data_IF_806466775026
#
_entry.id   IF_806466775026
#
_cell.length_a   1.000
_cell.length_b   1.000
_cell.length_c   1.000
_cell.angle_alpha   90.00
_cell.angle_beta   90.00
_cell.angle_gamma   90.00
#
_symmetry.space_group_name_H-M   'P 1'
#
loop_
_entity.id
_entity.type
_entity.pdbx_description
1 polymer ?
#
# COMPACT_ATOMS: atom_id res chain seq x y z
N UNK A 1 4.29 -7.38 3.34
CA UNK A 1 4.53 -8.72 2.09
C UNK A 1 5.01 -8.73 1.20
N UNK A 2 5.36 -9.53 0.22
CA UNK A 2 5.90 -9.61 -1.31
C UNK A 2 5.02 -10.65 -1.84
N UNK A 3 4.34 -10.47 -3.01
CA UNK A 3 3.86 -11.20 -3.36
C UNK A 3 2.07 -11.33 -2.80
N UNK A 4 1.76 -10.39 -2.64
CA UNK A 4 0.37 -11.00 -1.60
C UNK A 4 -0.76 -11.15 -2.19
N UNK A 5 -1.91 -11.77 -1.94
CA UNK A 5 -2.52 -12.88 -2.84
C UNK A 5 -4.01 -12.59 -2.08
N UNK A 6 -4.27 -11.25 -1.68
CA UNK A 6 -5.24 -11.58 -0.70
C UNK A 6 -5.47 -11.38 0.93
N UNK A 7 -4.19 -11.13 1.31
CA UNK A 7 -4.37 -11.28 2.52
C UNK A 7 -4.32 -10.32 3.34
N UNK A 8 -4.26 -9.80 4.56
CA UNK A 8 -4.64 -8.70 5.29
C UNK A 8 -3.75 -8.50 5.97
N UNK A 9 -2.56 -7.34 6.21
CA UNK A 9 -1.58 -7.42 7.44
C UNK A 9 -1.63 -6.06 7.69
N UNK A 10 -1.43 -6.27 9.52
CA UNK A 10 -1.23 -4.81 10.02
C UNK A 10 -0.17 -4.91 10.90
N UNK A 11 0.63 -3.38 10.78
CA UNK A 11 1.84 -3.56 11.54
C UNK A 11 2.28 -2.28 11.79
N UNK A 12 2.32 -2.60 13.33
CA UNK A 12 2.15 -1.45 14.68
C UNK A 12 3.24 -0.61 14.51
N UNK A 13 4.09 -0.69 13.66
CA UNK A 13 5.26 0.15 13.68
C UNK A 13 5.23 0.60 11.75
N UNK A 14 6.81 1.01 11.70
CA UNK A 14 7.08 1.20 10.36
C UNK A 14 7.53 -0.53 9.25
N UNK A 15 8.19 0.05 8.50
CA UNK A 15 8.20 -0.90 7.58
C UNK A 15 9.64 -0.14 6.47
N UNK A 16 10.36 -1.20 5.99
CA UNK A 16 11.51 -1.22 5.73
C UNK A 16 11.19 -0.69 4.02
N UNK A 17 12.06 -1.06 3.01
CA UNK A 17 12.46 -0.19 1.37
C UNK A 17 11.59 -1.67 0.98
N UNK A 18 10.77 -1.23 -0.07
CA UNK A 18 10.16 -2.22 -1.18
C UNK A 18 9.04 -3.32 -0.48
N UNK A 19 8.57 -2.50 0.69
CA UNK A 19 7.25 -3.36 1.53
C UNK A 19 5.87 -3.25 0.20
N UNK A 20 5.14 -4.50 -0.11
CA UNK A 20 4.27 -4.68 -0.86
C UNK A 20 5.00 -4.97 -2.21
N UNK A 21 6.24 -5.23 -2.19
CA UNK A 21 6.56 -5.61 -4.17
C UNK A 21 5.93 -6.53 -4.19
N UNK A 22 5.09 -6.31 -5.20
CA UNK A 22 4.44 -7.03 -6.60
C UNK A 22 2.98 -7.93 -5.48
N UNK A 23 2.95 -6.55 -4.90
CA UNK A 23 1.42 -7.00 -4.08
C UNK A 23 0.04 -7.46 -4.76
N UNK A 24 -0.46 -8.11 -5.40
CA UNK A 24 -1.80 -8.32 -6.12
C UNK A 24 -2.71 -8.24 -5.44
N UNK A 25 -3.30 -8.65 -4.61
CA UNK A 25 -4.38 -8.42 -3.53
C UNK A 25 -4.26 -8.59 -2.06
N UNK A 26 -5.13 -7.83 -1.32
CA UNK A 26 -5.27 -7.23 0.38
C UNK A 26 -5.30 -6.13 0.37
N UNK A 27 -4.82 -6.09 1.81
CA UNK A 27 -5.05 -4.67 2.63
C UNK A 27 -3.55 -4.71 3.98
N UNK A 28 -2.79 -3.62 3.60
CA UNK A 28 -1.66 -3.46 4.02
C UNK A 28 -1.86 -2.67 5.10
N UNK A 29 -1.97 -2.36 6.72
CA UNK A 29 -2.10 -0.90 7.29
C UNK A 29 -0.73 -0.91 7.79
N UNK A 30 0.14 0.31 7.51
CA UNK A 30 1.40 0.40 8.28
C UNK A 30 1.35 1.72 9.46
N UNK A 31 1.21 1.78 10.85
CA UNK A 31 0.92 2.49 11.63
C UNK A 31 2.09 3.55 11.48
N UNK A 32 3.51 3.37 11.43
CA UNK A 32 4.36 3.77 11.34
C UNK A 32 4.98 4.71 10.07
N UNK A 33 6.14 4.74 9.37
CA UNK A 33 6.83 4.93 8.34
C UNK A 33 7.12 4.01 7.32
N UNK A 34 6.76 4.46 5.95
CA UNK A 34 7.41 3.39 5.10
C UNK A 34 8.85 4.15 4.25
N UNK A 35 9.78 3.18 3.94
CA UNK A 35 10.65 3.29 3.34
C UNK A 35 10.84 3.37 1.72
N UNK A 36 11.86 3.16 1.24
CA UNK A 36 11.77 3.43 -0.29
C UNK A 36 11.01 2.42 -1.08
N UNK A 37 10.50 2.51 -2.57
CA UNK A 37 9.97 2.28 -3.26
C UNK A 37 8.88 1.02 -2.84
N UNK A 38 7.93 1.61 -1.88
CA UNK A 38 6.62 1.05 -1.06
C UNK A 38 5.58 0.98 -2.57
N UNK A 39 5.24 -0.60 -2.33
CA UNK A 39 4.33 -0.86 -3.50
C UNK A 39 5.29 -1.00 -4.59
N UNK A 40 6.16 -1.21 -4.89
CA UNK A 40 6.73 -1.29 -6.26
C UNK A 40 6.03 -2.61 -6.92
N UNK A 41 5.31 -2.69 -8.18
CA UNK A 41 5.00 -3.46 -8.82
C UNK A 41 3.60 -3.77 -8.40
N UNK A 42 3.00 -2.70 -7.62
CA UNK A 42 1.49 -2.58 -7.40
C UNK A 42 0.65 -3.39 -8.01
N UNK A 43 -0.34 -4.18 -7.88
CA UNK A 43 -1.53 -4.41 -8.50
C UNK A 43 -3.19 -4.18 -7.97
N UNK A 44 -3.81 -5.02 -7.46
CA UNK A 44 -4.69 -4.61 -6.55
C UNK A 44 -5.08 -4.47 -5.08
N UNK A 45 -3.82 -4.56 -4.62
CA UNK A 45 -3.48 -4.32 -3.47
C UNK A 45 -3.82 -3.05 -2.71
N UNK A 46 -4.01 -2.74 -1.63
CA UNK A 46 -4.12 -1.58 -1.36
C UNK A 46 -3.36 -1.16 -0.34
N UNK A 47 -2.61 -0.05 0.16
CA UNK A 47 -1.78 -0.08 1.29
C UNK A 47 -2.10 1.26 1.97
N UNK A 48 -2.28 0.92 3.49
CA UNK A 48 -2.67 1.99 4.41
C UNK A 48 -1.47 2.32 4.95
N UNK A 49 -0.96 4.07 4.37
CA UNK A 49 0.23 4.46 5.93
C UNK A 49 -0.26 5.89 6.34
N UNK A 50 -0.05 5.66 7.94
CA UNK A 50 0.09 6.68 8.64
C UNK A 50 0.80 7.25 8.71
N UNK A 51 2.40 7.14 8.87
CA UNK A 51 3.66 8.12 8.44
C UNK A 51 4.19 8.86 7.76
N UNK A 52 5.29 8.71 7.35
CA UNK A 52 5.74 9.32 6.30
C UNK A 52 6.26 8.20 5.02
N UNK A 53 5.91 8.64 3.81
CA UNK A 53 6.57 7.32 2.81
C UNK A 53 8.08 8.38 1.99
N UNK A 54 8.49 7.53 2.16
CA UNK A 54 10.51 7.77 1.29
C UNK A 54 9.97 8.15 0.38
N UNK A 55 9.59 7.24 -0.41
CA UNK A 55 9.22 6.84 -2.02
C UNK A 55 8.56 5.56 -2.47
N UNK A 56 7.42 5.73 -3.65
CA UNK A 56 6.86 5.08 -4.34
C UNK A 56 7.57 4.35 -5.24
N UNK A 57 7.49 2.89 -5.22
CA UNK A 57 7.96 2.23 -6.34
C UNK A 57 7.09 2.65 -7.55
N UNK A 58 7.43 1.93 -8.60
CA UNK A 58 6.73 1.69 -9.88
C UNK A 58 5.49 1.14 -10.06
N UNK A 59 4.17 1.84 -10.58
CA UNK A 59 2.95 1.45 -10.55
C UNK A 59 2.18 1.98 -9.23
N UNK A 60 2.89 2.25 -8.18
CA UNK A 60 2.11 2.49 -6.85
C UNK A 60 1.78 4.27 -6.67
N UNK A 61 0.93 4.98 -6.21
CA UNK A 61 0.34 6.55 -6.19
C UNK A 61 -0.72 6.64 -5.20
N UNK A 62 -0.25 7.45 -5.08
CA UNK A 62 -1.36 7.96 -3.57
C UNK A 62 -2.61 8.33 -4.48
N UNK A 63 -3.60 7.88 -3.48
CA UNK A 63 -5.31 8.13 -3.95
C UNK A 63 -6.09 8.82 -2.98
N UNK A 64 -7.14 9.22 -3.73
CA UNK A 64 -7.63 9.86 -1.94
C UNK A 64 -8.42 8.78 -1.42
N UNK A 65 -8.32 8.79 -0.11
CA UNK A 65 -8.99 7.99 0.60
C UNK A 65 -11.15 7.99 0.61
N UNK A 66 -11.35 6.96 0.17
CA UNK A 66 -12.61 6.75 0.63
C UNK A 66 -13.15 6.62 2.10
N UNK A 67 -14.76 6.63 2.08
CA UNK A 67 -15.60 6.01 3.24
C UNK A 67 -15.30 4.38 3.61
N UNK A 68 -15.40 4.08 2.43
CA UNK A 68 -14.52 2.13 2.54
C UNK A 68 -13.23 2.21 2.51
N UNK A 69 -12.04 2.68 2.81
CA UNK A 69 -11.27 3.00 3.05
C UNK A 69 -10.90 3.14 4.31
N UNK A 70 -11.60 4.06 4.90
CA UNK A 70 -11.46 4.53 6.42
C UNK A 70 -12.74 3.33 7.47
N UNK A 71 -12.90 2.68 7.00
CA UNK A 71 -13.88 1.63 7.29
C UNK A 71 -13.01 0.22 7.64
N UNK A 72 -12.31 0.22 6.30
CA UNK A 72 -11.61 -0.97 6.26
C UNK A 72 -10.19 -0.88 7.24
N UNK A 73 -9.75 -0.09 7.21
CA UNK A 73 -8.74 0.68 8.09
C UNK A 73 -9.12 0.45 9.47
N UNK A 74 -10.87 0.85 10.00
CA UNK A 74 -10.86 0.56 11.15
C UNK A 74 -11.11 -0.63 11.60
N UNK A 75 -11.57 -1.64 10.68
CA UNK A 75 -12.13 -3.11 11.25
C UNK A 75 -10.72 -3.66 11.16
N UNK A 76 -9.42 -3.28 10.41
CA UNK A 76 -8.39 -4.18 10.45
C UNK A 76 -7.58 -3.77 11.70
N UNK A 77 -7.44 -2.14 12.13
CA UNK A 77 -6.89 -1.79 13.42
C UNK A 77 -7.80 -2.12 15.04
N UNK A 78 -8.62 -2.46 14.96
CA UNK A 78 -9.69 -3.44 15.82
C UNK A 78 -9.41 -4.48 16.42
N UNK A 79 -9.60 -5.30 14.94
CA UNK A 79 -8.76 -6.87 14.63
C UNK A 79 -7.68 -7.13 15.22
N UNK A 80 -6.80 -6.20 15.38
CA UNK A 80 -5.06 -6.43 15.68
C UNK A 80 -4.76 -5.24 16.95
N UNK A 81 -5.88 -4.73 17.39
CA UNK A 81 -5.93 -4.02 18.44
C UNK A 81 -5.46 -2.56 19.50
N UNK A 82 -5.06 -2.48 17.50
CA UNK A 82 -4.00 -0.96 17.56
C UNK A 82 -5.14 0.51 17.72
N UNK A 83 -5.36 1.52 18.53
CA UNK A 83 -5.88 2.14 18.59
C UNK A 83 -5.23 3.60 18.01
N UNK A 84 -5.64 3.64 16.34
CA UNK A 84 -5.46 4.93 15.44
C UNK A 84 -6.59 5.55 15.02
N UNK A 85 -6.51 6.49 14.59
CA UNK A 85 -7.73 7.06 13.42
C UNK A 85 -7.55 6.85 12.31
N UNK A 86 -8.30 6.25 11.15
CA UNK A 86 -8.54 6.00 10.37
C UNK A 86 -8.10 6.84 9.36
N UNK A 87 -8.52 8.18 9.83
CA UNK A 87 -8.42 9.57 9.05
C UNK A 87 -7.02 10.19 9.05
N UNK A 88 -5.69 9.52 9.90
CA UNK A 88 -4.56 9.96 9.88
C UNK A 88 -3.73 9.14 8.93
N UNK A 89 -4.69 8.33 8.04
CA UNK A 89 -4.13 6.94 6.99
C UNK A 89 -3.93 7.75 5.89
N UNK A 90 -3.05 7.83 4.87
CA UNK A 90 -3.00 7.88 3.18
C UNK A 90 -2.84 6.62 2.64
N UNK A 91 -3.80 6.28 1.43
CA UNK A 91 -4.08 5.17 0.61
C UNK A 91 -3.12 5.80 -0.19
N UNK A 92 -2.22 4.43 -0.82
CA UNK A 92 -1.34 3.69 -2.09
C UNK A 92 -2.02 2.24 -2.41
N UNK A 93 -2.14 3.11 -3.92
CA UNK A 93 -2.99 1.71 -4.78
C UNK A 93 -2.09 2.19 -6.04
N UNK A 94 -2.33 0.84 -7.34
CA UNK A 94 -1.71 1.14 -8.23
C UNK A 94 -2.55 2.00 -8.93
N UNK A 95 -1.26 2.97 -9.99
CA UNK A 95 -1.47 3.54 -11.39
C UNK A 95 -2.60 2.50 -12.48
N UNK A 96 -2.12 1.16 -12.36
CA UNK A 96 -2.77 0.45 -13.40
C UNK A 96 -2.13 1.11 -14.79
N UNK A 97 -0.76 1.11 -14.71
CA UNK A 97 0.00 1.39 -15.76
C UNK A 97 0.77 0.44 -16.55
N UNK A 98 1.32 -0.57 -15.53
CA UNK A 98 2.08 -2.15 -16.17
C UNK A 98 0.87 -2.81 -16.12
N UNK A 99 -0.19 -2.56 -16.58
CA UNK A 99 -1.51 -3.82 -16.65
C UNK A 99 -1.31 -4.26 -17.76
N UNK A 100 -0.90 -3.48 -19.12
CA UNK A 100 -0.32 -3.73 -20.45
C UNK A 100 0.67 -3.77 -20.80
N UNK A 101 0.90 -4.94 -20.94
CA UNK A 101 2.34 -4.95 -21.68
C UNK A 101 2.91 -4.35 -23.05
N UNK A 102 3.56 -3.18 -22.81
CA UNK A 102 3.51 -2.86 -24.21
C UNK A 102 5.24 -2.57 -24.91
N UNK A 103 5.68 -3.43 -25.91
CA UNK A 103 6.58 -3.52 -26.38
C UNK A 103 7.40 -2.39 -26.94
N UNK A 104 6.69 -1.44 -27.22
CA UNK A 104 7.25 0.02 -27.70
C UNK A 104 7.40 0.95 -26.16
N UNK A 105 7.18 0.92 -25.16
CA UNK A 105 7.33 1.98 -24.44
C UNK A 105 8.89 1.91 -23.49
N UNK A 106 9.00 2.83 -23.68
CA UNK A 106 10.66 3.48 -23.34
C UNK A 106 10.44 3.62 -21.93
N UNK A 107 11.11 2.17 -21.48
CA UNK A 107 11.06 2.16 -19.49
C UNK A 107 12.55 2.97 -19.35
N UNK A 108 12.62 3.92 -18.70
CA UNK A 108 13.38 4.19 -17.60
C UNK A 108 13.46 3.53 -16.19
N UNK A 109 14.69 2.96 -16.43
CA UNK A 109 14.98 1.54 -15.26
C UNK A 109 15.46 2.77 -13.78
#
# INVERSE_FOLDING_TARGET
>A
GISMKGIDIVIGGSVGNFSGFMAQAGRMVICGDAGEGLGDSLYEAVIYVKGAIKSLGADAQLEPMTESDYESVQELLDFSGFEHNPKDFKRVASAKQLYNWNADAEQEY
#
